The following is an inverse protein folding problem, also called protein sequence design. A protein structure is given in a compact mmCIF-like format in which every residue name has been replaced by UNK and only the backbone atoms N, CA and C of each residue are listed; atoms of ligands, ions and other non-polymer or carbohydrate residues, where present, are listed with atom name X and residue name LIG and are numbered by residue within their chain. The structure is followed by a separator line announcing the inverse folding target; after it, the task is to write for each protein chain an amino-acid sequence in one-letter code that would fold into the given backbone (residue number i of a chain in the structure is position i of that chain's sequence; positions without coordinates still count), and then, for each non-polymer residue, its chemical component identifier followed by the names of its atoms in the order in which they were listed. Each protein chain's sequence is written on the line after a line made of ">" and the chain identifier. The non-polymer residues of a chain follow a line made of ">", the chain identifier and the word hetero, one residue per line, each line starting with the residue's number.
data_IF_654338499486
#
_entry.id   IF_654338499486
#
_cell.length_a   1.000
_cell.length_b   1.000
_cell.length_c   1.000
_cell.angle_alpha   90.00
_cell.angle_beta   90.00
_cell.angle_gamma   90.00
#
_symmetry.space_group_name_H-M   'P 1'
#
loop_
_entity.id
_entity.type
_entity.pdbx_description
1 polymer ?
#
# COMPACT_ATOMS: atom_id res chain seq x y z
N UNK A 1 59.12 23.01 11.62
CA UNK A 1 58.22 22.02 12.37
C UNK A 1 56.63 21.48 11.96
N UNK A 2 56.07 22.55 11.38
CA UNK A 2 54.75 22.32 10.46
C UNK A 2 54.84 21.17 9.93
N UNK A 3 55.60 20.96 8.38
CA UNK A 3 55.74 19.87 7.60
C UNK A 3 55.86 18.69 8.19
N UNK A 4 56.89 18.57 9.05
CA UNK A 4 57.36 17.39 9.25
C UNK A 4 56.29 16.61 10.51
N UNK A 5 55.09 17.77 11.17
CA UNK A 5 53.75 16.93 11.38
C UNK A 5 52.93 16.18 10.62
N UNK A 6 52.55 17.28 9.79
CA UNK A 6 51.58 17.10 8.14
C UNK A 6 52.38 15.48 7.87
N UNK A 7 53.42 15.18 7.61
CA UNK A 7 53.98 14.20 7.08
C UNK A 7 53.83 13.34 7.62
N UNK A 8 53.70 13.05 9.10
CA UNK A 8 53.98 12.02 10.11
C UNK A 8 52.23 11.91 9.84
N UNK A 9 51.30 12.92 10.12
CA UNK A 9 49.60 12.69 10.04
C UNK A 9 49.33 12.04 8.95
N UNK A 10 50.07 12.28 7.35
CA UNK A 10 49.89 11.59 6.73
C UNK A 10 50.31 10.25 6.20
N UNK A 11 51.65 9.79 6.92
CA UNK A 11 52.39 8.39 6.99
C UNK A 11 51.53 7.42 7.55
N UNK A 12 50.82 8.39 9.15
CA UNK A 12 49.41 7.06 9.92
C UNK A 12 48.77 6.94 9.34
N UNK A 13 47.74 8.17 8.98
CA UNK A 13 46.25 8.07 7.97
C UNK A 13 46.89 7.09 7.19
N UNK A 14 47.85 7.18 6.25
CA UNK A 14 47.75 5.72 5.04
C UNK A 14 48.05 4.51 5.54
N UNK A 15 48.61 4.33 6.92
CA UNK A 15 48.42 3.11 7.67
C UNK A 15 47.47 2.82 8.20
N UNK A 16 46.65 3.39 8.29
CA UNK A 16 45.23 3.29 8.55
C UNK A 16 44.34 2.76 7.83
N UNK A 17 44.12 3.78 6.45
CA UNK A 17 43.66 3.24 5.33
C UNK A 17 44.17 2.29 4.42
N UNK A 18 45.51 1.50 5.15
CA UNK A 18 45.62 0.09 4.38
C UNK A 18 45.17 -0.73 5.32
N UNK A 19 45.08 -0.62 6.32
CA UNK A 19 44.68 -1.97 7.60
C UNK A 19 43.44 -2.10 7.38
N UNK A 20 42.61 -1.03 7.50
CA UNK A 20 40.95 -0.69 7.08
C UNK A 20 40.56 -1.39 5.43
N UNK A 21 41.56 -1.08 4.54
CA UNK A 21 41.24 -1.67 2.93
C UNK A 21 41.27 -3.36 3.16
N UNK A 22 42.75 -3.54 3.67
CA UNK A 22 42.82 -5.22 4.02
C UNK A 22 41.52 -5.59 4.89
N UNK A 23 41.37 -5.23 5.80
CA UNK A 23 40.01 -5.98 6.31
C UNK A 23 38.48 -5.58 5.93
N UNK A 24 38.38 -4.92 4.37
CA UNK A 24 37.27 -4.27 3.89
C UNK A 24 36.21 -5.24 3.54
N UNK A 25 36.50 -6.67 3.60
CA UNK A 25 35.35 -7.75 2.94
C UNK A 25 34.91 -8.35 4.45
N UNK A 26 35.76 -8.36 5.41
CA UNK A 26 35.27 -8.46 6.79
C UNK A 26 34.29 -7.43 7.41
N UNK A 27 34.95 -6.41 7.21
CA UNK A 27 33.91 -5.45 7.71
C UNK A 27 32.84 -5.39 7.38
N UNK A 28 32.39 -5.42 5.47
CA UNK A 28 31.53 -5.40 4.87
C UNK A 28 30.94 -6.50 5.03
N UNK A 29 31.03 -7.96 5.61
CA UNK A 29 30.43 -8.93 6.12
C UNK A 29 29.86 -8.70 7.40
N UNK A 30 30.76 -8.16 8.15
CA UNK A 30 29.83 -8.18 9.30
C UNK A 30 29.15 -6.84 9.15
N UNK A 31 29.57 -5.99 8.81
CA UNK A 31 28.20 -4.83 8.45
C UNK A 31 26.53 -5.31 8.15
N UNK A 32 26.56 -5.92 6.68
CA UNK A 32 25.71 -6.64 6.50
C UNK A 32 24.76 -7.55 7.50
N UNK A 33 25.49 -8.33 8.27
CA UNK A 33 25.17 -9.43 9.05
C UNK A 33 24.39 -8.66 10.53
N UNK A 34 24.84 -7.46 11.31
CA UNK A 34 24.24 -6.60 11.75
C UNK A 34 23.17 -5.99 10.79
N UNK A 35 23.47 -5.68 10.14
CA UNK A 35 21.91 -4.99 9.44
C UNK A 35 20.61 -5.80 9.19
N UNK A 36 20.92 -7.26 9.20
CA UNK A 36 19.77 -7.95 8.88
C UNK A 36 19.60 -8.38 10.68
N UNK A 37 20.43 -8.42 11.56
CA UNK A 37 19.90 -8.44 12.55
C UNK A 37 19.04 -7.24 13.55
N UNK A 38 19.69 -6.27 12.98
CA UNK A 38 18.96 -4.84 13.46
C UNK A 38 17.62 -4.50 12.99
N UNK A 39 17.42 -4.96 11.62
CA UNK A 39 15.74 -4.73 10.60
C UNK A 39 15.13 -5.74 11.23
N UNK A 40 15.36 -7.21 11.85
CA UNK A 40 14.77 -8.25 12.27
C UNK A 40 14.28 -7.83 13.58
N UNK A 41 15.62 -7.55 14.61
CA UNK A 41 14.89 -6.70 15.76
C UNK A 41 13.83 -6.01 15.90
N UNK A 42 14.18 -4.95 15.11
CA UNK A 42 13.11 -3.81 15.19
C UNK A 42 11.29 -3.84 14.30
N UNK A 43 11.60 -5.01 13.65
CA UNK A 43 10.23 -5.39 13.23
C UNK A 43 9.95 -6.06 13.86
N UNK A 44 10.56 -7.30 14.77
CA UNK A 44 9.93 -8.11 15.84
C UNK A 44 9.49 -7.73 16.70
N UNK A 45 10.59 -6.17 17.37
CA UNK A 45 9.37 -5.35 18.66
C UNK A 45 8.48 -4.98 18.13
N UNK A 46 8.19 -4.15 17.13
CA UNK A 46 7.01 -3.42 16.16
C UNK A 46 6.08 -4.27 16.70
N UNK A 47 6.13 -5.71 16.05
CA UNK A 47 5.35 -6.92 15.47
C UNK A 47 4.46 -7.15 17.28
N UNK A 48 5.72 -7.41 17.97
CA UNK A 48 5.41 -7.65 19.65
C UNK A 48 4.42 -6.52 20.15
N UNK A 49 4.66 -5.30 20.28
CA UNK A 49 4.59 -4.06 20.65
C UNK A 49 3.04 -3.84 20.11
N UNK A 50 2.62 -3.54 18.53
CA UNK A 50 1.77 -3.22 17.58
C UNK A 50 0.57 -4.91 17.77
N UNK A 51 0.52 -6.04 18.37
CA UNK A 51 0.36 -7.26 17.96
C UNK A 51 -0.12 -7.44 16.59
N UNK A 52 0.93 -7.47 15.54
CA UNK A 52 0.87 -7.91 14.46
C UNK A 52 0.92 -9.27 14.21
N UNK A 53 0.36 -10.00 13.28
CA UNK A 53 0.22 -11.19 12.93
C UNK A 53 1.55 -11.56 11.94
N UNK A 54 1.64 -13.07 12.03
CA UNK A 54 2.94 -13.24 10.80
C UNK A 54 1.76 -13.54 9.51
N UNK A 55 2.38 -12.79 7.96
CA UNK A 55 1.28 -13.17 7.11
C UNK A 55 2.17 -14.43 6.69
N UNK A 56 0.95 -15.27 6.16
CA UNK A 56 1.21 -16.64 5.05
C UNK A 56 1.30 -15.84 4.06
N UNK A 57 2.64 -15.92 3.09
CA UNK A 57 2.81 -16.00 1.68
C UNK A 57 3.20 -17.28 0.76
N UNK A 58 2.09 -17.00 -0.36
CA UNK A 58 2.01 -18.29 -1.43
C UNK A 58 1.97 -17.94 -2.41
N UNK A 59 2.13 -18.71 -3.65
CA UNK A 59 2.29 -18.10 -5.15
C UNK A 59 0.80 -18.30 -5.50
N UNK A 60 -0.07 -18.24 -4.38
CA UNK A 60 -1.74 -18.24 -5.35
C UNK A 60 -1.51 -16.92 -5.92
N UNK A 61 -3.08 -16.45 -6.46
CA UNK A 61 -4.05 -15.13 -6.06
C UNK A 61 -4.72 -14.49 -5.10
N UNK A 62 -4.53 -15.29 -3.54
CA UNK A 62 -5.17 -15.29 -2.73
C UNK A 62 -4.60 -13.34 -2.50
N UNK A 63 -5.17 -12.74 -1.82
CA UNK A 63 -5.85 -11.65 -0.87
C UNK A 63 -6.54 -11.59 0.27
N UNK A 64 -6.24 -12.13 1.74
CA UNK A 64 -7.15 -12.82 2.56
C UNK A 64 -6.49 -11.86 3.67
N UNK A 65 -6.95 -10.66 4.45
CA UNK A 65 -6.71 -10.05 5.01
C UNK A 65 -7.88 -10.09 6.80
N UNK A 66 -8.02 -10.82 7.67
CA UNK A 66 -9.35 -10.69 8.46
C UNK A 66 -8.65 -9.89 9.83
N UNK A 67 -9.51 -8.98 10.25
CA UNK A 67 -9.39 -7.82 11.11
C UNK A 67 -8.04 -7.11 10.54
N UNK A 68 -7.48 -6.67 9.48
CA UNK A 68 -6.90 -5.50 9.06
C UNK A 68 -6.91 -4.03 9.80
N UNK A 69 -5.96 -3.29 10.05
CA UNK A 69 -5.67 -2.13 10.54
C UNK A 69 -4.73 -1.29 9.85
N UNK A 70 -4.76 0.10 9.85
CA UNK A 70 -4.40 1.44 8.98
C UNK A 70 -2.84 1.20 10.33
N UNK A 71 -1.77 1.26 10.01
CA UNK A 71 -1.10 0.85 11.22
C UNK A 71 -0.87 3.10 11.75
N UNK A 72 -0.77 3.49 10.65
CA UNK A 72 -0.81 5.00 10.79
C UNK A 72 -2.07 5.84 11.82
N UNK A 73 -3.04 5.41 11.35
CA UNK A 73 -4.32 5.76 11.71
C UNK A 73 -4.59 5.49 13.59
N UNK A 74 -4.27 3.74 13.16
CA UNK A 74 -4.13 3.30 15.12
C UNK A 74 -3.35 3.56 15.56
N UNK A 75 -2.26 4.38 15.56
CA UNK A 75 -1.07 4.89 15.92
C UNK A 75 -1.86 6.47 16.62
N UNK A 76 -2.43 7.06 15.77
CA UNK A 76 -2.45 8.68 16.09
C UNK A 76 -4.07 8.27 16.46
N UNK A 77 -4.84 7.34 16.55
CA UNK A 77 -5.90 7.35 17.38
C UNK A 77 -5.81 6.86 18.94
N UNK A 78 -4.26 6.06 19.10
CA UNK A 78 -3.81 5.73 20.32
C UNK A 78 -2.88 6.95 21.34
N UNK A 79 -2.36 8.05 20.34
CA UNK A 79 -2.09 9.55 20.86
C UNK A 79 -3.43 10.19 21.39
N UNK A 80 -4.11 10.24 20.46
CA UNK A 80 -5.50 11.40 20.96
C UNK A 80 -6.34 10.88 22.12
N UNK A 81 -6.09 9.80 22.85
CA UNK A 81 -7.02 8.97 23.29
C UNK A 81 -8.45 8.89 22.78
N UNK A 82 -8.55 8.69 21.25
CA UNK A 82 -9.84 8.11 20.89
C UNK A 82 -9.93 6.93 20.52
N UNK A 83 -11.18 6.40 20.37
CA UNK A 83 -11.38 4.80 20.85
C UNK A 83 -10.24 4.17 19.67
N UNK A 84 -10.31 2.94 19.89
CA UNK A 84 -9.59 2.01 19.46
C UNK A 84 -10.11 1.64 17.86
N UNK A 85 -9.00 1.29 16.68
CA UNK A 85 -9.15 1.19 15.62
C UNK A 85 -10.22 -0.09 15.08
N UNK A 86 -11.02 0.03 14.46
CA UNK A 86 -11.72 -0.87 13.65
C UNK A 86 -11.53 -1.52 12.65
N UNK A 87 -10.89 -2.87 13.05
CA UNK A 87 -10.23 -3.57 12.14
C UNK A 87 -11.34 -4.22 10.98
N UNK A 88 -11.01 -4.29 9.72
CA UNK A 88 -11.65 -4.58 8.30
C UNK A 88 -11.33 -5.37 7.66
N UNK A 89 -12.01 -6.69 7.29
CA UNK A 89 -11.82 -7.74 6.39
C UNK A 89 -11.40 -7.57 5.04
N UNK A 90 -10.74 -7.97 3.86
CA UNK A 90 -10.26 -7.83 2.99
C UNK A 90 -9.47 -9.00 2.17
N UNK A 91 -10.91 -9.78 1.14
CA UNK A 91 -10.92 -11.21 0.55
C UNK A 91 -10.88 -10.55 -0.83
N UNK A 92 -9.45 -10.83 -1.94
CA UNK A 92 -9.68 -10.71 -2.93
C UNK A 92 -8.85 -12.16 -3.81
N UNK A 93 -9.51 -12.10 -4.96
CA UNK A 93 -8.83 -13.45 -5.92
C UNK A 93 -8.90 -14.80 -5.02
N UNK A 94 -8.45 -15.68 -6.19
CA UNK A 94 -8.37 -17.36 -6.09
C UNK A 94 -10.05 -17.60 -6.09
N UNK A 95 -10.92 -18.17 -4.85
CA UNK A 95 -11.85 -18.87 -4.80
C UNK A 95 -13.13 -17.20 -4.78
N UNK A 96 -12.22 -15.74 -4.47
CA UNK A 96 -13.23 -14.63 -3.92
C UNK A 96 -13.41 -13.83 -5.07
N UNK A 97 -13.73 -12.88 -5.54
CA UNK A 97 -13.76 -11.59 -6.30
C UNK A 97 -12.92 -10.86 -6.20
N UNK A 98 -11.94 -10.73 -7.70
CA UNK A 98 -10.78 -9.97 -8.01
C UNK A 98 -11.28 -9.03 -8.11
N UNK A 99 -11.89 -8.42 -7.95
CA UNK A 99 -12.46 -6.30 -7.95
C UNK A 99 -13.42 -6.46 -6.95
N UNK A 100 -13.45 -5.72 -5.82
CA UNK A 100 -14.03 -4.78 -5.36
C UNK A 100 -14.53 -3.89 -5.90
N UNK A 101 -15.66 -3.41 -5.91
CA UNK A 101 -16.31 -2.28 -6.15
C UNK A 101 -16.53 -1.18 -4.62
N UNK A 102 -16.24 -0.68 -4.04
CA UNK A 102 -16.72 0.55 -3.02
C UNK A 102 -17.13 1.66 -3.13
N UNK A 103 -18.55 1.30 -2.35
CA UNK A 103 -19.70 2.46 -2.15
C UNK A 103 -19.11 2.93 -0.46
N UNK A 104 -20.20 4.70 -1.10
CA UNK A 104 -20.38 4.74 1.07
C UNK A 104 -19.84 6.30 0.74
N UNK A 105 -20.46 7.02 1.60
CA UNK A 105 -20.11 8.45 1.50
C UNK A 105 -19.10 8.86 1.99
N UNK A 106 -18.51 10.21 1.42
CA UNK A 106 -17.15 10.62 1.56
C UNK A 106 -17.17 11.01 3.22
N UNK A 107 -15.76 10.47 4.04
CA UNK A 107 -15.48 10.65 5.32
C UNK A 107 -15.67 9.22 5.73
N UNK A 108 -16.65 8.44 5.19
CA UNK A 108 -16.79 6.77 5.59
C UNK A 108 -15.34 5.62 6.01
N UNK A 109 -14.15 6.24 5.46
CA UNK A 109 -12.96 5.66 5.65
C UNK A 109 -12.53 4.90 4.56
N UNK A 110 -12.95 5.05 3.59
CA UNK A 110 -12.62 4.06 1.94
C UNK A 110 -11.31 4.54 1.65
N UNK A 111 -11.06 5.43 1.15
CA UNK A 111 -9.69 6.14 1.36
C UNK A 111 -8.50 5.18 2.47
N UNK A 112 -8.72 5.41 3.53
CA UNK A 112 -8.29 4.73 4.53
C UNK A 112 -7.88 2.99 4.52
N UNK A 113 -9.04 2.73 4.36
CA UNK A 113 -9.36 1.12 3.89
C UNK A 113 -8.50 0.69 2.66
N UNK A 114 -8.44 1.64 1.50
CA UNK A 114 -7.59 1.42 0.53
C UNK A 114 -6.02 1.80 0.74
N UNK A 115 -5.66 2.28 1.39
CA UNK A 115 -3.97 2.73 2.23
C UNK A 115 -4.08 2.08 3.35
N UNK A 116 -4.64 0.93 4.02
CA UNK A 116 -4.34 0.20 4.76
C UNK A 116 -3.95 -1.01 3.68
N UNK A 117 -4.84 -1.83 2.99
CA UNK A 117 -4.50 -2.77 2.21
C UNK A 117 -3.23 -2.69 1.53
N UNK A 118 -2.86 -1.52 1.01
CA UNK A 118 -1.31 -1.14 0.17
C UNK A 118 -0.27 -1.49 1.53
N UNK A 119 -0.72 -0.70 2.55
CA UNK A 119 0.79 -1.00 3.27
C UNK A 119 0.88 -2.19 3.60
N UNK A 120 -0.24 -2.92 4.13
CA UNK A 120 -0.11 -4.52 4.46
C UNK A 120 0.18 -5.56 3.64
N UNK A 121 0.02 -4.91 2.07
CA UNK A 121 0.74 -6.03 0.71
C UNK A 121 2.17 -5.86 0.96
N UNK A 122 2.41 -4.36 1.00
CA UNK A 122 3.68 -3.65 1.34
C UNK A 122 4.77 -4.24 2.65
N UNK A 123 4.02 -4.36 3.50
CA UNK A 123 5.03 -4.66 4.52
C UNK A 123 5.14 -6.34 4.87
N UNK A 124 4.27 -7.65 4.22
CA UNK A 124 4.24 -8.79 3.95
C UNK A 124 5.10 -9.28 3.14
N UNK A 125 4.92 -8.40 1.75
CA UNK A 125 6.36 -8.51 0.68
C UNK A 125 7.65 -7.88 1.33
N UNK A 126 8.16 -6.88 2.42
CA UNK A 126 9.56 -7.05 3.30
C UNK A 126 9.83 -7.49 3.92
N UNK A 127 8.95 -9.00 4.41
CA UNK A 127 9.20 -10.00 5.13
C UNK A 127 8.28 -9.41 6.99
N UNK A 128 7.97 -8.25 7.13
CA UNK A 128 7.44 -7.86 8.18
C UNK A 128 6.19 -8.53 8.38
N UNK A 129 5.65 -8.25 9.88
CA UNK A 129 4.54 -8.86 10.14
C UNK A 129 3.34 -7.86 10.19
N UNK A 130 2.43 -7.75 9.70
CA UNK A 130 1.21 -7.37 9.15
C UNK A 130 0.02 -7.13 10.71
N UNK A 131 -0.44 -5.64 10.43
CA UNK A 131 -1.13 -5.44 11.68
C UNK A 131 -2.71 -5.85 10.78
N UNK A 132 -2.78 -7.34 11.28
CA UNK A 132 -3.91 -7.92 11.15
C UNK A 132 -4.19 -9.06 12.00
N UNK A 133 -5.40 -9.66 11.92
CA UNK A 133 -5.52 -10.85 13.18
C UNK A 133 -5.05 -12.19 12.30
N UNK A 134 -5.18 -11.94 10.85
CA UNK A 134 -5.02 -13.35 9.75
C UNK A 134 -4.66 -12.53 8.58
N UNK A 135 -2.77 -13.06 7.47
CA UNK A 135 -3.59 -12.48 6.58
C UNK A 135 -2.65 -13.72 5.39
N UNK A 136 -3.29 -13.88 4.52
CA UNK A 136 -2.82 -14.85 3.51
C UNK A 136 -2.47 -14.39 2.64
N UNK A 137 -1.45 -13.80 1.86
CA UNK A 137 -1.41 -13.03 0.71
C UNK A 137 -0.73 -13.88 -0.36
N UNK A 138 -0.99 -14.42 -2.03
CA UNK A 138 -0.12 -14.93 -2.56
C UNK A 138 0.83 -13.69 -2.86
N UNK A 139 1.82 -13.45 -3.97
CA UNK A 139 3.03 -12.84 -4.19
C UNK A 139 2.13 -11.91 -4.93
N UNK A 140 2.76 -10.58 -5.09
CA UNK A 140 2.05 -9.23 -5.34
C UNK A 140 3.75 -8.81 -6.17
N UNK A 141 3.50 -9.00 -7.51
CA UNK A 141 4.42 -8.63 -8.22
C UNK A 141 4.73 -6.94 -8.64
N UNK A 142 3.87 -6.26 -8.63
CA UNK A 142 3.38 -4.33 -8.57
C UNK A 142 2.44 -4.53 -8.08
N UNK A 143 2.47 -3.16 -7.45
CA UNK A 143 1.40 -2.93 -6.37
C UNK A 143 1.17 -1.20 -7.12
N UNK A 144 0.21 -0.79 -7.67
CA UNK A 144 -0.43 0.60 -8.19
C UNK A 144 -1.52 1.26 -6.86
N UNK A 145 -1.12 2.26 -7.33
CA UNK A 145 -1.86 3.13 -5.46
C UNK A 145 -2.27 4.40 -6.36
N UNK A 146 -3.51 4.79 -6.35
CA UNK A 146 -3.81 6.31 -6.78
C UNK A 146 -4.96 6.21 -5.60
N UNK A 147 -4.44 7.10 -4.57
CA UNK A 147 -5.60 7.24 -3.35
C UNK A 147 -5.33 8.94 -3.23
N UNK A 148 -6.12 9.25 -3.37
CA UNK A 148 -6.32 10.85 -2.97
C UNK A 148 -5.67 11.93 -3.74
N UNK A 149 -5.99 12.88 -4.65
CA UNK A 149 -5.40 13.96 -5.58
C UNK A 149 -5.14 14.74 -4.66
N UNK A 150 -3.54 14.80 -4.79
CA UNK A 150 -2.76 16.18 -4.28
C UNK A 150 -3.18 17.08 -5.54
N UNK A 151 -3.92 18.40 -5.53
CA UNK A 151 -3.74 19.36 -5.97
C UNK A 151 -2.59 19.97 -6.40
N UNK A 152 -1.63 18.78 -7.09
CA UNK A 152 -0.27 19.73 -7.35
C UNK A 152 -0.59 21.09 -7.94
N UNK A 153 -0.90 22.14 -7.66
CA UNK A 153 -1.19 23.25 -8.61
C UNK A 153 -0.20 23.92 -9.03
N UNK A 154 0.85 23.72 -8.21
CA UNK A 154 2.33 24.35 -8.44
C UNK A 154 3.25 23.98 -9.84
N UNK A 155 2.44 22.99 -10.69
CA UNK A 155 3.09 22.51 -11.81
C UNK A 155 2.25 22.83 -13.20
N UNK A 156 0.91 23.48 -12.75
CA UNK A 156 -0.22 24.32 -13.56
C UNK A 156 -0.37 22.84 -14.86
N UNK A 157 -0.47 21.59 -14.42
CA UNK A 157 -1.01 20.51 -15.09
C UNK A 157 -2.73 20.72 -14.44
N UNK A 158 -3.26 20.10 -15.51
CA UNK A 158 -5.33 19.69 -14.65
C UNK A 158 -4.87 18.30 -13.86
N UNK A 159 -5.39 18.80 -13.36
CA UNK A 159 -5.72 17.18 -11.92
C UNK A 159 -5.96 16.08 -12.95
N UNK A 160 -6.84 16.40 -13.60
CA UNK A 160 -7.57 15.36 -14.81
C UNK A 160 -6.77 15.20 -15.42
N UNK A 161 -6.02 15.04 -15.80
CA UNK A 161 -4.82 15.01 -16.94
C UNK A 161 -3.84 14.29 -16.58
N UNK A 162 -3.34 14.68 -15.30
CA UNK A 162 -2.92 13.96 -14.42
C UNK A 162 -3.15 12.56 -14.17
N UNK A 163 -4.63 12.15 -13.43
CA UNK A 163 -5.04 11.45 -13.39
C UNK A 163 -5.58 10.47 -14.49
N UNK A 164 -5.53 10.72 -15.66
CA UNK A 164 -5.57 9.92 -16.88
C UNK A 164 -4.47 9.78 -17.22
N UNK A 165 -3.13 9.96 -17.29
CA UNK A 165 -1.82 9.78 -17.16
C UNK A 165 -1.41 8.24 -16.72
N UNK A 166 -1.55 8.43 -15.00
CA UNK A 166 -1.64 7.75 -13.99
C UNK A 166 -2.58 6.19 -14.09
N UNK A 167 -3.37 6.67 -14.53
CA UNK A 167 -4.68 6.03 -14.77
C UNK A 167 -4.39 4.43 -15.97
N UNK A 168 -3.90 5.26 -16.64
CA UNK A 168 -3.57 4.95 -17.91
C UNK A 168 -2.31 4.34 -18.18
N UNK A 169 -1.34 4.69 -17.11
CA UNK A 169 -0.36 3.87 -16.99
C UNK A 169 0.00 2.27 -16.00
N UNK A 170 -0.98 2.45 -15.13
CA UNK A 170 -1.73 1.73 -14.46
C UNK A 170 -2.19 0.38 -15.28
N UNK A 171 -3.41 0.61 -16.21
CA UNK A 171 -3.66 -0.17 -17.22
C UNK A 171 -2.84 -0.89 -18.09
N UNK A 172 -1.66 -0.43 -18.73
CA UNK A 172 -0.97 -0.80 -19.25
C UNK A 172 -0.11 -1.58 -18.83
N UNK A 173 0.50 -1.60 -17.42
CA UNK A 173 1.32 -2.28 -16.53
C UNK A 173 1.33 -3.61 -15.66
N UNK A 174 -0.40 -3.02 -15.69
CA UNK A 174 -0.73 -4.25 -14.10
C UNK A 174 -0.71 -5.75 -15.22
N UNK A 175 -0.85 -6.77 -15.08
CA UNK A 175 -1.02 -8.20 -14.88
C UNK A 175 -1.50 -8.61 -13.64
N UNK A 176 -2.08 -10.09 -14.42
CA UNK A 176 -3.00 -10.69 -13.13
C UNK A 176 -2.70 -10.79 -11.35
N UNK A 177 -0.63 -10.28 -11.26
CA UNK A 177 -0.49 -10.88 -10.33
C UNK A 177 -0.35 -9.67 -9.11
N UNK A 178 -1.01 -8.66 -9.84
CA UNK A 178 -0.58 -7.01 -9.72
C UNK A 178 -1.69 -6.89 -8.39
N UNK A 179 -1.82 -6.25 -7.62
CA UNK A 179 -2.52 -5.59 -7.00
C UNK A 179 -3.00 -3.44 -7.07
N UNK A 180 -4.06 -3.54 -6.98
CA UNK A 180 -4.43 -2.29 -8.35
C UNK A 180 -5.63 -1.54 -6.95
N UNK A 181 -5.02 -0.08 -6.43
CA UNK A 181 -6.18 0.44 -5.37
C UNK A 181 -5.92 1.91 -6.43
N UNK A 182 -7.33 2.03 -6.83
CA UNK A 182 -8.30 3.28 -7.27
C UNK A 182 -9.43 3.80 -6.10
N UNK A 183 -8.78 5.13 -6.18
CA UNK A 183 -10.29 5.96 -5.31
C UNK A 183 -10.71 7.02 -6.48
N UNK A 184 -11.79 7.29 -6.61
CA UNK A 184 -12.45 8.26 -6.95
C UNK A 184 -12.32 8.53 -8.74
N UNK A 185 -12.17 7.66 -9.11
CA UNK A 185 -11.48 7.73 -10.97
C UNK A 185 -12.46 8.73 -11.79
N UNK A 186 -12.47 8.89 -12.62
CA UNK A 186 -13.01 10.21 -13.33
C UNK A 186 -13.82 11.73 -11.83
N UNK A 187 -13.14 12.07 -11.51
CA UNK A 187 -13.95 12.96 -10.45
C UNK A 187 -13.47 14.25 -10.86
N UNK A 188 -12.74 14.65 -11.90
CA UNK A 188 -11.78 15.97 -12.13
C UNK A 188 -12.46 16.38 -13.87
N UNK A 189 -13.61 15.74 -14.32
CA UNK A 189 -14.43 16.03 -15.53
C UNK A 189 -15.81 16.27 -15.05
N UNK A 190 -16.61 16.38 -16.20
CA UNK A 190 -17.88 16.08 -15.92
C UNK A 190 -18.82 14.99 -15.70
N UNK A 191 -19.69 14.81 -14.86
CA UNK A 191 -20.53 12.93 -14.65
C UNK A 191 -20.40 12.59 -15.17
N UNK A 192 -20.88 12.24 -16.46
CA UNK A 192 -21.07 11.65 -17.41
C UNK A 192 -19.63 11.12 -18.36
N UNK A 193 -18.63 11.97 -18.19
CA UNK A 193 -17.35 11.57 -18.58
C UNK A 193 -16.57 10.90 -17.82
N UNK A 194 -16.82 11.24 -16.85
CA UNK A 194 -16.05 10.46 -15.48
C UNK A 194 -16.56 9.29 -15.11
N UNK A 195 -18.19 9.18 -15.25
CA UNK A 195 -18.63 7.73 -15.25
C UNK A 195 -18.33 7.11 -16.34
N UNK A 196 -17.98 7.43 -17.56
CA UNK A 196 -17.78 6.77 -18.85
C UNK A 196 -16.37 5.89 -18.80
N UNK A 197 -15.47 6.89 -18.37
CA UNK A 197 -13.62 6.73 -18.12
C UNK A 197 -13.79 5.46 -17.00
N UNK A 198 -14.33 6.04 -15.75
CA UNK A 198 -14.18 5.09 -14.09
C UNK A 198 -15.04 3.26 -14.58
N UNK A 199 -15.97 3.65 -15.75
CA UNK A 199 -16.94 2.03 -16.45
C UNK A 199 -15.36 1.10 -17.15
N UNK A 200 -14.65 1.94 -18.33
CA UNK A 200 -14.00 1.31 -18.92
C UNK A 200 -13.04 0.85 -18.16
N UNK A 201 -12.32 1.83 -17.41
CA UNK A 201 -11.57 1.07 -16.32
C UNK A 201 -11.79 0.35 -15.52
N UNK A 202 -12.91 -0.41 -15.06
CA UNK A 202 -13.12 -1.53 -14.12
C UNK A 202 -13.11 -2.53 -15.19
N UNK A 203 -14.05 -2.80 -16.15
CA UNK A 203 -14.14 -3.58 -17.47
C UNK A 203 -12.52 -4.02 -17.89
N UNK A 204 -11.89 -2.91 -17.99
CA UNK A 204 -10.72 -3.13 -18.39
C UNK A 204 -9.85 -3.86 -17.07
N UNK A 205 -9.75 -3.49 -16.05
CA UNK A 205 -9.00 -4.62 -15.27
C UNK A 205 -9.10 -5.68 -14.92
N UNK A 206 -10.87 -6.30 -15.20
CA UNK A 206 -11.39 -7.09 -14.83
C UNK A 206 -11.00 -8.32 -16.52
N UNK A 207 -11.15 -7.68 -17.49
CA UNK A 207 -10.80 -8.83 -18.76
C UNK A 207 -9.74 -8.36 -19.59
N UNK A 208 -9.08 -7.55 -18.90
CA UNK A 208 -8.13 -7.62 -19.49
C UNK A 208 -6.15 -7.73 -18.38
N UNK A 209 -6.44 -7.03 -17.72
CA UNK A 209 -5.24 -6.64 -16.13
C UNK A 209 -5.68 -8.47 -15.36
N UNK A 210 -6.99 -8.64 -15.20
CA UNK A 210 -7.40 -9.75 -14.24
C UNK A 210 -6.84 -9.75 -13.03
N UNK A 211 -6.15 -8.72 -12.65
CA UNK A 211 -5.57 -8.22 -11.59
C UNK A 211 -6.62 -8.76 -10.05
N UNK A 212 -5.90 -8.24 -8.83
CA UNK A 212 -6.56 -8.25 -7.72
C UNK A 212 -7.10 -6.72 -7.85
N UNK A 213 -8.17 -5.89 -7.41
CA UNK A 213 -8.55 -4.18 -7.13
C UNK A 213 -9.22 -3.60 -6.16
N UNK A 214 -9.45 -3.45 -5.67
CA UNK A 214 -10.04 -2.33 -4.74
C UNK A 214 -10.49 -0.51 -5.72
N UNK A 215 -11.77 -0.63 -6.05
CA UNK A 215 -12.07 0.23 -6.46
C UNK A 215 -13.03 1.32 -6.03
N UNK A 216 -12.54 2.14 -5.03
CA UNK A 216 -13.73 2.84 -4.89
C UNK A 216 -14.32 3.98 -5.62
N UNK A 217 -15.39 4.22 -5.43
CA UNK A 217 -16.26 5.19 -6.16
C UNK A 217 -16.88 6.13 -5.45
N UNK A 218 -17.55 7.11 -6.12
CA UNK A 218 -18.86 7.58 -5.62
C UNK A 218 -20.18 7.52 -6.98
N UNK A 219 -19.64 6.66 -8.19
CA UNK A 219 -20.71 6.49 -9.08
C UNK A 219 -21.94 5.28 -8.83
N UNK A 220 -22.75 5.62 -8.21
CA UNK A 220 -23.70 4.34 -8.24
C UNK A 220 -23.93 3.40 -9.22
N UNK A 221 -23.61 4.27 -10.46
CA UNK A 221 -24.11 3.62 -11.44
C UNK A 221 -23.49 1.95 -11.82
N UNK A 222 -21.78 2.08 -11.82
CA UNK A 222 -21.08 1.02 -12.01
C UNK A 222 -21.69 -0.18 -11.37
N UNK A 223 -22.31 0.20 -9.91
CA UNK A 223 -23.12 -1.00 -9.13
C UNK A 223 -23.49 -2.32 -10.10
N UNK A 224 -23.57 -1.57 -11.47
CA UNK A 224 -24.56 -2.53 -12.49
C UNK A 224 -23.50 -3.43 -13.53
N UNK A 225 -22.29 -2.72 -13.17
CA UNK A 225 -20.83 -3.96 -13.55
C UNK A 225 -21.19 -5.79 -12.69
N UNK A 226 -21.71 -5.16 -11.32
CA UNK A 226 -21.38 -6.29 -10.71
C UNK A 226 -22.21 -7.87 -10.95
N UNK A 227 -23.46 -7.34 -11.71
CA UNK A 227 -24.29 -8.67 -12.42
C UNK A 227 -23.63 -9.06 -13.54
N UNK A 228 -22.70 -8.45 -14.04
CA UNK A 228 -22.42 -8.41 -15.29
C UNK A 228 -21.15 -9.11 -15.47
N UNK A 229 -20.50 -9.36 -14.48
CA UNK A 229 -18.48 -9.04 -14.26
C UNK A 229 -18.62 -10.12 -13.40
N UNK A 230 -18.22 -11.76 -13.50
CA UNK A 230 -18.15 -12.70 -12.76
C UNK A 230 -17.13 -12.43 -11.36
N UNK A 231 -15.86 -12.01 -11.27
CA UNK A 231 -15.23 -11.97 -10.42
C UNK A 231 -15.02 -10.21 -9.83
N UNK A 232 -16.43 -9.71 -9.82
CA UNK A 232 -16.67 -8.17 -9.14
C UNK A 232 -17.90 -8.69 -8.23
N UNK A 233 -17.25 -7.44 -6.54
CA UNK A 233 -18.67 -7.75 -5.85
C UNK A 233 -18.28 -6.21 -5.16
N UNK A 234 -19.74 -5.91 -4.92
CA UNK A 234 -20.01 -5.07 -4.56
C UNK A 234 -19.77 -4.69 -2.85
N UNK A 235 -19.19 -3.78 -2.41
CA UNK A 235 -19.15 -3.65 -0.86
C UNK A 235 -19.63 -2.14 -0.84
N UNK A 236 -20.09 -2.23 0.68
CA UNK A 236 -20.46 -0.57 1.33
C UNK A 236 -19.36 -0.41 2.50
N UNK A 237 -19.25 0.86 2.69
CA UNK A 237 -18.35 1.23 3.84
C UNK A 237 -19.48 1.81 5.07
N UNK A 238 -19.42 0.88 6.06
CA UNK A 238 -20.98 0.38 7.40
C UNK A 238 -20.46 2.25 7.78
N UNK A 239 -21.08 3.07 7.90
CA UNK A 239 -20.74 4.23 9.24
C UNK A 239 -21.11 3.50 10.34
N UNK A 240 -21.25 3.77 11.53
CA UNK A 240 -21.86 3.70 12.88
C UNK A 240 -21.68 5.23 13.18
N UNK A 241 -22.96 5.61 13.67
CA UNK A 241 -22.89 6.93 14.34
C UNK A 241 -23.87 6.74 15.79
N UNK A 242 -23.24 7.17 16.41
CA UNK A 242 -22.58 7.18 17.64
C UNK A 242 -23.12 8.82 18.61
N UNK A 243 -24.27 9.31 19.08
CA UNK A 243 -24.75 10.63 19.53
C UNK A 243 -24.23 11.41 18.72
N UNK A 244 -25.01 11.50 17.10
CA UNK A 244 -24.64 12.29 16.04
C UNK A 244 -23.19 12.69 15.35
N UNK A 245 -22.18 11.75 15.92
CA UNK A 245 -20.93 11.33 15.31
C UNK A 245 -20.84 10.59 14.97
N UNK A 246 -20.07 10.79 13.61
CA UNK A 246 -19.52 9.46 12.54
C UNK A 246 -18.45 9.17 13.44
N UNK A 247 -18.09 8.03 13.33
CA UNK A 247 -17.15 6.98 13.99
C UNK A 247 -16.48 5.93 12.98
#
# INVERSE_FOLDING_TARGET
>A
ASDVYKRQELELFNKLVTEVRIAADDISRTAKALAELDVGAALADLAAEKNYCRPEIDDSFCFDVEDGRHPVVEASLAREHGGAFVGNDCRLGGDYSNIWLITGPNMAGKSTFLRQNAIIAVMAQIGSFVPAKRARIGVVNKLFSRVGASDDLARGRSTFMVEMVETASILNRADERSLVILDEIGRGTATFDGLSIAWAVVEHLHEVNRCRALFATHYHELTSLVGKLHKMSLHCMKIKEFNDEVI
#
